data_IF_656933683284
#
_entry.id   IF_656933683284
#
_cell.length_a   1.000
_cell.length_b   1.000
_cell.length_c   1.000
_cell.angle_alpha   90.00
_cell.angle_beta   90.00
_cell.angle_gamma   90.00
#
_symmetry.space_group_name_H-M   'P 1'
#
loop_
_entity.id
_entity.type
_entity.pdbx_description
1 polymer ?
#
# COMPACT_ATOMS: atom_id res chain seq x y z
N UNK A 1 -22.89 -20.37 20.81
CA UNK A 1 -22.17 -20.69 19.11
C UNK A 1 -20.78 -21.25 18.82
N UNK A 2 -21.37 -22.06 18.17
CA UNK A 2 -20.41 -23.43 17.72
C UNK A 2 -20.10 -23.37 16.44
N UNK A 3 -18.69 -23.44 15.48
CA UNK A 3 -18.44 -23.63 14.21
C UNK A 3 -18.98 -22.90 13.02
N UNK A 4 -19.13 -21.92 12.98
CA UNK A 4 -19.20 -21.92 11.97
C UNK A 4 -17.66 -21.38 10.84
N UNK A 5 -17.16 -21.60 9.66
CA UNK A 5 -15.89 -21.43 9.28
C UNK A 5 -16.00 -20.56 7.94
N UNK A 6 -17.55 -20.31 8.01
CA UNK A 6 -17.67 -19.54 6.91
C UNK A 6 -18.34 -18.03 7.52
N UNK A 7 -18.07 -16.89 6.95
CA UNK A 7 -18.73 -15.72 6.77
C UNK A 7 -19.90 -15.27 5.50
N UNK A 8 -21.15 -15.36 5.80
CA UNK A 8 -21.43 -14.13 4.38
C UNK A 8 -21.89 -13.00 4.87
N UNK A 9 -20.95 -12.62 3.42
CA UNK A 9 -20.56 -10.87 3.55
C UNK A 9 -21.46 -10.41 2.07
N UNK A 10 -21.83 -8.83 2.19
CA UNK A 10 -21.82 -7.96 1.18
C UNK A 10 -20.67 -7.36 0.97
N UNK A 11 -20.47 -7.90 -0.69
CA UNK A 11 -19.44 -7.16 -1.38
C UNK A 11 -19.64 -5.81 -1.99
N UNK A 12 -19.52 -4.79 -1.98
CA UNK A 12 -20.46 -3.84 -3.01
C UNK A 12 -19.27 -4.21 -4.64
N UNK A 13 -20.12 -3.63 -5.51
CA UNK A 13 -19.45 -4.03 -6.99
C UNK A 13 -18.12 -3.26 -7.58
N UNK A 14 -16.96 -3.70 -7.27
CA UNK A 14 -16.09 -3.09 -7.24
C UNK A 14 -14.80 -4.95 -7.23
N UNK A 15 -13.88 -4.11 -7.67
CA UNK A 15 -12.53 -5.10 -7.25
C UNK A 15 -12.15 -5.24 -5.50
N UNK A 16 -11.96 -6.49 -4.92
CA UNK A 16 -11.47 -6.13 -3.54
C UNK A 16 -10.01 -7.03 -3.38
N UNK A 17 -9.21 -7.20 -2.76
CA UNK A 17 -8.22 -7.59 -2.45
C UNK A 17 -8.18 -8.28 -1.30
N UNK A 18 -7.64 -9.62 -0.94
CA UNK A 18 -7.87 -9.83 0.62
C UNK A 18 -6.11 -9.57 1.06
N UNK A 19 -6.26 -8.35 2.51
CA UNK A 19 -5.32 -7.95 2.65
C UNK A 19 -4.13 -8.83 2.77
N UNK A 20 -4.22 -9.80 3.58
CA UNK A 20 -3.04 -10.95 3.87
C UNK A 20 -2.34 -11.34 2.92
N UNK A 21 -3.12 -11.87 1.81
CA UNK A 21 -2.71 -12.60 0.73
C UNK A 21 -2.13 -11.71 -0.80
N UNK A 22 -3.31 -10.69 -0.64
CA UNK A 22 -3.16 -10.04 -1.93
C UNK A 22 -4.25 -10.78 -2.94
N UNK A 23 -4.94 -12.12 -2.76
CA UNK A 23 -5.65 -12.66 -3.71
C UNK A 23 -7.17 -11.83 -4.25
N UNK A 24 -6.94 -11.50 -5.12
CA UNK A 24 -8.38 -10.61 -6.04
C UNK A 24 -9.77 -11.17 -6.12
N UNK A 25 -10.35 -10.75 -5.69
CA UNK A 25 -12.14 -10.83 -5.31
C UNK A 25 -12.57 -9.85 -6.18
N UNK A 26 -12.92 -10.22 -7.51
CA UNK A 26 -14.55 -9.21 -8.50
C UNK A 26 -15.81 -9.51 -7.37
N UNK A 27 -16.54 -8.16 -7.51
CA UNK A 27 -17.72 -8.03 -7.19
C UNK A 27 -18.50 -7.88 -7.45
N UNK A 28 -19.91 -8.31 -8.50
CA UNK A 28 -20.91 -7.15 -8.89
C UNK A 28 -21.96 -6.90 -8.19
N UNK A 29 -21.71 -6.62 -6.52
CA UNK A 29 -22.87 -6.31 -5.56
C UNK A 29 -23.30 -7.49 -4.83
N UNK A 30 -22.78 -8.58 -4.23
CA UNK A 30 -23.30 -9.38 -3.64
C UNK A 30 -23.08 -10.00 -2.54
N UNK A 31 -24.05 -10.55 -1.97
CA UNK A 31 -22.91 -11.38 -0.74
C UNK A 31 -22.02 -12.60 -1.26
N UNK A 32 -21.16 -12.98 -0.71
CA UNK A 32 -20.60 -13.82 -0.73
C UNK A 32 -19.90 -14.83 0.57
N UNK A 33 -20.13 -15.83 0.32
CA UNK A 33 -19.45 -16.89 1.66
C UNK A 33 -17.82 -16.98 1.55
N UNK A 34 -17.34 -16.22 2.50
CA UNK A 34 -16.02 -16.40 2.69
C UNK A 34 -15.51 -17.33 3.79
N UNK A 35 -14.50 -17.98 3.46
CA UNK A 35 -13.99 -19.26 4.89
C UNK A 35 -13.45 -18.39 5.50
N UNK A 36 -13.49 -18.82 6.86
CA UNK A 36 -13.58 -17.69 8.18
C UNK A 36 -13.33 -19.13 9.40
N UNK A 37 -12.11 -19.75 8.53
CA UNK A 37 -11.52 -20.78 10.28
C UNK A 37 -11.32 -19.61 11.36
N UNK A 38 -11.31 -20.29 12.67
CA UNK A 38 -11.04 -19.49 13.92
C UNK A 38 -9.32 -18.71 13.75
N UNK A 39 -8.56 -19.40 12.48
CA UNK A 39 -7.12 -18.53 12.74
C UNK A 39 -7.04 -17.57 11.31
N UNK A 40 -8.26 -17.48 10.73
CA UNK A 40 -8.39 -16.59 9.94
C UNK A 40 -9.41 -15.29 10.01
N UNK A 41 -8.62 -14.01 9.77
CA UNK A 41 -9.82 -12.56 9.84
C UNK A 41 -9.61 -12.45 8.36
N UNK A 42 -11.33 -12.31 7.72
CA UNK A 42 -11.23 -11.73 6.40
C UNK A 42 -11.04 -10.41 6.34
N UNK A 43 -10.21 -9.64 6.08
CA UNK A 43 -9.82 -8.19 5.74
C UNK A 43 -9.20 -7.81 4.11
N UNK A 44 -10.05 -7.36 3.26
CA UNK A 44 -9.94 -7.00 2.08
C UNK A 44 -9.72 -5.26 1.79
N UNK A 45 -9.23 -5.03 0.84
CA UNK A 45 -8.90 -3.63 0.33
C UNK A 45 -9.59 -3.28 -0.92
N UNK A 46 -10.27 -2.28 -0.88
CA UNK A 46 -10.89 -1.92 -2.03
C UNK A 46 -9.90 -1.71 -3.19
N UNK A 47 -9.77 -1.91 -4.70
CA UNK A 47 -9.34 -1.54 -5.53
C UNK A 47 -9.32 0.14 -5.64
N UNK A 48 -8.24 0.68 -6.11
CA UNK A 48 -8.05 2.09 -6.26
C UNK A 48 -7.51 2.77 -5.12
N UNK A 49 -7.09 2.35 -4.43
CA UNK A 49 -6.04 2.63 -2.92
C UNK A 49 -5.09 2.25 -3.03
N UNK A 50 -4.48 3.35 -2.02
CA UNK A 50 -2.82 3.00 -1.85
C UNK A 50 -3.22 3.11 -0.08
N UNK A 51 -2.47 2.33 0.93
CA UNK A 51 -2.06 2.07 2.14
C UNK A 51 -1.48 2.02 3.04
N UNK A 52 -0.74 2.81 3.37
CA UNK A 52 0.72 3.03 3.93
C UNK A 52 0.51 2.40 5.33
N UNK A 53 1.17 1.56 5.73
CA UNK A 53 1.47 0.56 7.04
C UNK A 53 3.20 0.48 7.10
N UNK A 54 3.00 0.16 8.80
CA UNK A 54 4.34 0.00 9.33
C UNK A 54 4.38 -1.61 9.51
N UNK A 55 5.65 -2.02 10.09
CA UNK A 55 5.42 -3.43 10.89
C UNK A 55 5.60 -3.06 12.12
N UNK A 56 4.57 -3.95 12.69
CA UNK A 56 4.56 -3.49 14.15
C UNK A 56 5.67 -3.84 15.21
N UNK A 57 6.33 -2.48 16.08
CA UNK A 57 7.23 -2.90 16.80
C UNK A 57 6.77 -3.53 18.19
N UNK A 58 7.63 -3.60 19.10
CA UNK A 58 6.80 -4.39 20.42
C UNK A 58 6.31 -3.45 21.19
N UNK A 59 6.39 -2.09 20.97
CA UNK A 59 5.60 -0.82 21.17
C UNK A 59 5.29 0.10 20.31
N UNK A 60 4.64 0.83 20.85
CA UNK A 60 4.30 2.09 19.43
C UNK A 60 5.62 3.37 19.43
N UNK A 61 6.31 3.78 20.83
CA UNK A 61 7.78 3.75 20.32
C UNK A 61 8.57 3.36 19.31
N UNK A 62 9.04 2.54 19.14
CA UNK A 62 9.59 1.51 18.10
C UNK A 62 9.34 0.86 16.80
N UNK A 63 7.66 0.95 17.17
CA UNK A 63 6.98 0.58 15.72
C UNK A 63 7.02 2.04 14.89
N UNK A 64 6.56 3.35 15.47
CA UNK A 64 6.92 4.45 14.79
C UNK A 64 8.30 4.68 14.35
N UNK A 65 9.75 3.73 14.50
CA UNK A 65 10.60 4.01 14.23
C UNK A 65 11.11 3.19 12.64
N UNK A 66 9.99 1.85 12.84
CA UNK A 66 9.87 1.60 11.28
C UNK A 66 9.42 2.19 10.51
N UNK A 67 10.32 1.38 9.27
CA UNK A 67 10.19 2.19 8.02
C UNK A 67 8.76 1.76 7.57
N UNK A 68 8.22 3.02 6.72
CA UNK A 68 6.74 2.38 6.05
C UNK A 68 6.73 1.56 5.11
N UNK A 69 5.91 0.59 4.40
CA UNK A 69 5.50 -0.03 3.48
C UNK A 69 3.95 0.55 2.64
N UNK A 70 4.14 0.62 1.34
CA UNK A 70 2.75 0.89 0.93
C UNK A 70 2.08 -0.58 0.23
N UNK A 71 0.57 -0.50 0.80
CA UNK A 71 0.04 -1.64 -0.74
C UNK A 71 -0.88 -0.78 -1.35
N UNK A 72 -0.26 -1.20 -2.59
CA UNK A 72 -0.96 -0.84 -3.89
C UNK A 72 -2.02 -1.62 -4.41
N UNK A 73 -3.60 -1.10 -4.25
CA UNK A 73 -4.71 -1.94 -4.61
C UNK A 73 -4.81 -1.39 -6.10
N UNK A 74 -4.53 -2.13 -7.68
CA UNK A 74 -4.83 -1.45 -8.43
C UNK A 74 -6.17 -1.41 -8.58
N UNK A 75 -7.44 -0.45 -9.10
CA UNK A 75 -8.60 -0.37 -10.07
C UNK A 75 -8.26 -1.27 -11.01
N UNK A 76 -9.91 -1.14 -12.00
CA UNK A 76 -10.25 -1.62 -13.07
C UNK A 76 -8.91 -0.79 -14.05
N UNK A 77 -8.91 0.59 -13.96
CA UNK A 77 -8.27 1.53 -14.50
C UNK A 77 -6.48 0.97 -14.57
N UNK A 78 -6.29 0.34 -13.54
CA UNK A 78 -4.94 0.47 -13.23
C UNK A 78 -4.35 1.34 -12.51
N UNK A 79 -5.37 2.15 -12.06
CA UNK A 79 -5.09 3.32 -11.26
C UNK A 79 -5.34 3.28 -9.45
N UNK A 80 -4.54 4.01 -8.87
CA UNK A 80 -4.89 4.02 -7.45
C UNK A 80 -4.55 5.39 -6.35
N UNK A 81 -5.11 5.81 -5.43
CA UNK A 81 -4.79 6.87 -4.35
C UNK A 81 -4.98 6.34 -2.86
N UNK A 82 -3.73 7.34 -2.35
CA UNK A 82 -4.09 7.39 -0.97
C UNK A 82 -3.07 8.66 -0.05
N UNK A 83 -3.28 8.35 0.63
CA UNK A 83 -2.40 9.78 1.69
C UNK A 83 -1.83 8.79 2.90
N UNK A 84 -0.56 10.19 3.40
CA UNK A 84 -0.09 9.63 4.92
C UNK A 84 -0.45 11.09 5.97
N UNK A 85 -0.75 11.08 6.86
CA UNK A 85 -0.76 12.20 7.86
C UNK A 85 0.26 11.51 9.11
N UNK A 86 1.31 12.11 9.28
CA UNK A 86 2.20 11.74 10.19
C UNK A 86 2.78 12.93 10.86
N UNK A 87 2.55 13.10 12.26
CA UNK A 87 2.87 13.79 13.19
C UNK A 87 3.90 13.24 14.35
N UNK A 88 4.09 13.94 15.87
CA UNK A 88 4.33 13.37 17.14
C UNK A 88 3.29 12.32 17.47
N UNK A 89 1.93 12.70 17.73
CA UNK A 89 1.21 11.86 17.96
C UNK A 89 0.72 12.33 19.48
N UNK A 90 1.04 12.99 19.43
CA UNK A 90 0.94 13.37 20.66
C UNK A 90 0.63 14.96 21.19
N UNK A 91 0.98 16.27 20.34
CA UNK A 91 0.76 17.42 20.16
C UNK A 91 -0.83 18.08 20.05
N UNK A 92 -1.62 18.62 20.76
CA UNK A 92 -2.42 18.86 20.65
C UNK A 92 -3.14 19.96 18.87
N UNK A 93 -2.19 20.67 18.95
CA UNK A 93 -1.95 21.93 17.77
C UNK A 93 -1.57 21.51 16.76
N UNK A 94 -1.07 20.40 16.24
CA UNK A 94 0.50 19.71 15.13
C UNK A 94 -0.20 20.26 13.82
N UNK A 95 -1.88 20.25 13.76
CA UNK A 95 -2.44 21.03 12.51
C UNK A 95 -2.23 22.12 12.49
N UNK A 96 -2.30 23.26 13.49
CA UNK A 96 -2.78 24.35 13.39
C UNK A 96 -1.05 25.49 13.48
N UNK A 97 -0.55 24.37 14.27
CA UNK A 97 1.21 25.03 13.96
C UNK A 97 2.05 24.09 12.81
N UNK A 98 0.91 23.67 11.96
CA UNK A 98 1.91 22.74 10.88
C UNK A 98 3.12 21.78 11.38
N UNK A 99 3.12 21.45 12.36
CA UNK A 99 4.31 20.07 13.03
C UNK A 99 4.53 19.10 12.74
N UNK A 100 3.83 18.83 11.44
CA UNK A 100 3.43 17.75 10.77
C UNK A 100 4.46 17.19 9.51
N UNK A 101 3.96 15.94 8.65
CA UNK A 101 4.34 15.41 7.54
C UNK A 101 3.09 15.26 7.04
N UNK A 102 2.73 15.23 5.93
CA UNK A 102 1.88 15.12 4.61
C UNK A 102 2.27 14.58 3.43
N UNK A 103 1.78 13.07 3.38
CA UNK A 103 1.91 12.98 1.45
C UNK A 103 0.71 12.11 0.56
N UNK A 104 0.77 12.97 -0.38
CA UNK A 104 -0.29 11.87 -1.50
C UNK A 104 0.40 10.65 -2.24
N UNK A 105 -0.52 9.32 -2.35
CA UNK A 105 0.51 8.26 -3.28
C UNK A 105 -0.42 8.63 -4.71
N UNK A 106 -0.11 8.04 -5.83
CA UNK A 106 -0.54 8.09 -6.88
C UNK A 106 -0.39 7.09 -7.66
N UNK A 107 -0.90 5.73 -7.98
CA UNK A 107 -0.87 5.24 -8.93
C UNK A 107 -1.11 5.62 -10.53
N UNK A 108 -0.71 5.95 -11.56
CA UNK A 108 -1.73 6.36 -12.91
C UNK A 108 -0.75 4.77 -13.79
N UNK A 109 -1.91 5.34 -14.43
CA UNK A 109 -1.74 4.50 -16.04
C UNK A 109 -0.73 5.22 -16.64
N UNK A 110 0.44 4.05 -17.60
CA UNK A 110 0.46 2.56 -17.26
C UNK A 110 0.67 2.33 -15.83
N UNK A 111 1.81 2.75 -15.60
CA UNK A 111 2.93 1.47 -14.48
C UNK A 111 3.66 3.21 -13.48
N UNK A 112 3.24 3.98 -13.31
CA UNK A 112 3.71 5.14 -12.40
C UNK A 112 2.80 5.33 -11.39
N UNK A 113 3.92 4.66 -9.88
CA UNK A 113 3.67 5.35 -8.99
C UNK A 113 4.09 6.33 -8.15
N UNK A 114 3.62 7.51 -7.80
CA UNK A 114 4.56 8.54 -7.24
C UNK A 114 4.19 8.89 -5.49
N UNK A 115 5.29 9.33 -4.74
CA UNK A 115 4.83 9.72 -3.40
C UNK A 115 5.43 10.89 -3.36
N UNK A 116 4.48 12.10 -3.51
CA UNK A 116 4.59 13.24 -3.17
C UNK A 116 4.86 13.55 -1.82
N UNK A 117 5.72 14.28 -1.29
CA UNK A 117 5.62 15.34 -0.12
C UNK A 117 5.46 16.30 0.06
N UNK A 118 3.99 16.68 0.26
CA UNK A 118 3.44 18.18 -0.07
C UNK A 118 3.54 19.09 1.71
N UNK A 119 3.55 18.67 2.93
CA UNK A 119 4.15 18.80 4.07
C UNK A 119 5.03 18.21 4.87
N UNK A 120 6.66 18.70 5.15
CA UNK A 120 7.31 18.08 5.24
C UNK A 120 8.00 18.72 7.06
N UNK A 121 6.85 19.11 7.89
CA UNK A 121 7.66 19.85 8.55
C UNK A 121 8.01 19.22 10.13
N UNK A 122 7.61 17.81 10.37
CA UNK A 122 8.02 16.99 10.95
C UNK A 122 9.39 16.39 11.07
N UNK A 123 10.48 16.62 11.81
CA UNK A 123 12.12 16.04 11.74
C UNK A 123 12.44 14.88 12.38
N UNK A 124 11.23 15.06 13.14
CA UNK A 124 11.75 13.95 14.50
C UNK A 124 11.69 12.51 14.27
N UNK A 125 10.82 12.11 12.86
CA UNK A 125 10.99 10.76 12.90
C UNK A 125 11.26 10.73 11.43
N UNK A 126 12.18 9.05 11.08
CA UNK A 126 12.82 9.10 9.55
C UNK A 126 11.49 8.65 9.18
N UNK A 127 11.21 8.89 8.05
CA UNK A 127 9.58 8.84 6.96
C UNK A 127 10.32 7.33 6.05
N UNK A 128 10.72 6.33 6.24
CA UNK A 128 11.38 5.67 5.15
C UNK A 128 10.62 4.60 4.95
N UNK A 129 10.81 4.78 3.14
CA UNK A 129 9.77 3.85 2.53
C UNK A 129 10.86 2.29 2.21
N UNK A 130 10.48 1.24 2.78
CA UNK A 130 11.15 0.34 2.17
C UNK A 130 10.74 -0.86 1.50
N UNK A 131 9.47 -0.98 1.49
CA UNK A 131 8.63 -1.70 0.11
C UNK A 131 7.16 -1.45 -0.57
N UNK A 132 7.13 -1.61 -0.92
CA UNK A 132 6.09 -1.45 -2.25
C UNK A 132 5.41 -3.04 -2.54
N UNK A 133 4.06 -2.98 -2.52
CA UNK A 133 3.53 -4.45 -2.72
C UNK A 133 2.32 -3.80 -3.50
N UNK A 134 2.59 -4.18 -4.76
CA UNK A 134 1.29 -3.57 -5.87
C UNK A 134 0.33 -5.02 -6.22
N UNK A 135 -0.75 -4.69 -6.01
CA UNK A 135 -1.59 -5.68 -6.38
C UNK A 135 -2.25 -5.77 -7.50
N UNK A 136 -2.89 -7.22 -8.27
CA UNK A 136 -3.81 -6.77 -9.70
C UNK A 136 -2.50 -6.02 -11.18
N UNK A 137 -1.76 -6.75 -11.43
CA UNK A 137 -0.99 -6.76 -12.30
C UNK A 137 -1.21 -7.63 -13.03
N UNK A 138 -1.68 -7.49 -13.76
CA UNK A 138 -1.81 -8.81 -15.46
C UNK A 138 -1.26 -9.13 -16.31
N UNK A 139 0.05 -8.38 -15.97
CA UNK A 139 1.48 -8.63 -17.73
C UNK A 139 2.72 -9.01 -16.22
N UNK A 140 3.42 -9.56 -17.16
CA UNK A 140 4.90 -9.94 -16.60
C UNK A 140 5.81 -8.54 -16.58
N UNK A 141 6.50 -8.08 -15.40
CA UNK A 141 6.98 -7.26 -15.52
C UNK A 141 8.57 -7.64 -16.33
N UNK A 142 9.00 -6.58 -16.89
CA UNK A 142 10.03 -6.50 -17.54
C UNK A 142 11.02 -5.49 -16.81
N UNK A 143 11.10 -4.62 -16.40
CA UNK A 143 11.87 -3.53 -15.60
C UNK A 143 11.11 -3.22 -14.59
N UNK A 144 12.04 -2.58 -13.31
CA UNK A 144 11.91 -1.48 -12.75
C UNK A 144 12.22 -0.79 -11.86
N UNK A 145 12.27 0.98 -11.95
CA UNK A 145 12.57 2.03 -11.74
C UNK A 145 12.69 2.57 -10.14
N UNK A 146 13.72 3.22 -10.09
CA UNK A 146 12.76 3.77 -9.05
C UNK A 146 14.26 5.45 -9.35
N UNK A 147 12.84 6.39 -9.08
CA UNK A 147 13.85 8.14 -8.87
C UNK A 147 14.75 7.61 -10.78
N UNK A 148 14.73 7.13 -11.22
CA UNK A 148 14.60 6.97 -13.16
C UNK A 148 15.84 5.97 -13.20
N UNK A 149 16.96 5.62 -11.77
CA UNK A 149 17.53 4.31 -11.66
C UNK A 149 17.20 3.24 -11.98
N UNK A 150 18.16 1.99 -12.77
CA UNK A 150 16.89 0.69 -12.66
C UNK A 150 17.79 0.57 -10.96
N UNK A 151 16.24 -0.59 -11.35
CA UNK A 151 16.18 -1.16 -9.59
C UNK A 151 15.72 -2.84 -9.93
N UNK A 152 16.63 -3.72 -9.32
CA UNK A 152 17.20 -5.29 -9.53
C UNK A 152 16.16 -5.84 -8.17
N UNK A 153 15.91 -5.45 -7.19
CA UNK A 153 15.00 -6.05 -5.81
C UNK A 153 13.59 -5.91 -5.61
N UNK A 154 13.07 -6.78 -6.92
CA UNK A 154 11.53 -7.03 -7.14
C UNK A 154 11.74 -8.80 -7.02
N UNK A 155 10.43 -8.52 -6.69
CA UNK A 155 9.62 -10.18 -7.22
C UNK A 155 8.53 -9.97 -7.75
N UNK A 156 8.27 -10.54 -8.70
CA UNK A 156 6.45 -10.56 -9.42
C UNK A 156 6.37 -12.44 -9.18
N UNK A 157 5.10 -12.04 -8.75
CA UNK A 157 3.87 -13.53 -8.93
C UNK A 157 2.97 -13.09 -9.53
N UNK A 158 3.14 -14.14 -11.03
CA UNK A 158 2.09 -13.62 -12.07
C UNK A 158 0.67 -14.72 -12.08
N UNK A 159 0.80 -15.59 -11.04
CA UNK A 159 -0.54 -16.21 -10.97
C UNK A 159 -0.87 -15.72 -9.71
N UNK A 160 -0.69 -14.95 -8.56
CA UNK A 160 -1.28 -14.33 -7.71
C UNK A 160 -1.55 -12.19 -8.14
N UNK A 161 -0.50 -12.20 -9.06
CA UNK A 161 -0.51 -10.63 -10.12
C UNK A 161 0.11 -9.70 -8.85
N UNK A 162 0.72 -10.30 -8.26
CA UNK A 162 2.01 -8.93 -7.39
C UNK A 162 2.98 -8.84 -7.73
N UNK A 163 3.34 -7.72 -7.96
CA UNK A 163 4.46 -7.46 -7.43
C UNK A 163 5.17 -6.88 -6.21
N UNK A 164 6.29 -7.24 -6.14
CA UNK A 164 6.74 -6.97 -4.65
C UNK A 164 8.53 -6.17 -4.82
N UNK A 165 8.30 -4.50 -4.22
CA UNK A 165 9.57 -4.17 -4.37
C UNK A 165 10.19 -3.78 -3.39
N UNK A 166 11.22 -4.21 -3.07
CA UNK A 166 11.47 -4.31 -1.41
C UNK A 166 13.19 -3.92 -1.11
N UNK A 167 13.46 -3.48 0.08
CA UNK A 167 14.95 -2.79 0.34
C UNK A 167 15.08 -1.45 -0.42
N UNK A 168 13.89 -0.83 -0.41
CA UNK A 168 13.88 0.33 -1.04
C UNK A 168 15.03 1.75 -0.33
N UNK A 169 14.55 1.62 1.01
CA UNK A 169 15.25 2.55 1.83
C UNK A 169 15.04 4.04 1.45
N UNK A 170 14.09 4.23 0.88
CA UNK A 170 14.01 5.70 0.32
C UNK A 170 13.72 6.39 1.20
N UNK A 171 14.30 7.69 1.68
CA UNK A 171 13.73 8.66 2.64
C UNK A 171 12.49 9.60 1.85
N UNK A 172 11.63 9.22 2.31
CA UNK A 172 10.45 9.94 1.66
C UNK A 172 10.13 11.37 1.92
N UNK A 173 11.22 12.11 2.84
CA UNK A 173 11.55 14.01 2.90
C UNK A 173 12.79 14.06 2.03
N UNK A 174 13.32 13.30 1.33
CA UNK A 174 14.68 14.23 0.73
C UNK A 174 14.08 14.92 -0.57
N UNK A 175 13.50 14.86 -1.13
CA UNK A 175 12.64 15.69 -1.88
C UNK A 175 10.97 15.66 -2.18
N UNK A 176 10.52 16.31 -2.95
CA UNK A 176 9.25 16.78 -2.63
C UNK A 176 8.36 15.51 -3.84
N UNK A 177 9.35 14.72 -4.51
CA UNK A 177 8.50 13.49 -4.96
C UNK A 177 9.12 12.30 -5.54
N UNK A 178 9.24 11.17 -4.63
CA UNK A 178 9.75 10.16 -4.94
C UNK A 178 8.99 9.18 -6.22
N UNK A 179 9.68 8.26 -7.24
CA UNK A 179 8.83 7.95 -8.37
C UNK A 179 9.37 6.55 -8.51
N UNK A 180 8.33 5.65 -8.66
CA UNK A 180 8.61 4.13 -8.31
C UNK A 180 7.43 3.65 -10.11
N UNK A 181 8.59 3.19 -10.92
CA UNK A 181 7.74 2.70 -12.26
C UNK A 181 8.41 0.98 -12.62
N UNK A 182 7.28 0.79 -13.40
CA UNK A 182 7.93 -0.76 -14.04
C UNK A 182 7.10 -0.97 -15.62
N UNK A 183 7.92 -1.46 -16.06
CA UNK A 183 7.32 -1.88 -17.54
C UNK A 183 6.74 -3.41 -17.72
N UNK A 184 6.13 -3.58 -18.48
CA UNK A 184 5.52 -5.09 -18.63
C UNK A 184 5.52 -5.24 -20.03
N UNK A 185 5.78 -6.49 -20.60
CA UNK A 185 5.21 -7.48 -21.56
C UNK A 185 4.36 -6.71 -22.59
N UNK A 186 4.25 -6.67 -23.28
CA UNK A 186 2.91 -6.65 -24.43
C UNK A 186 1.87 -8.20 -23.92
#
# INVERSE_FOLDING_TARGET
MQGSDKVHAYFPADIWYELSSGVKLLSIGQFIDLNSPISKLNVHVRGGFIIPMQIPGANLVLGRGNPFTLLVAQSHSGEASGNLFWDDGDALDSVETQTYNYFEFTLKTPNTLTINALVTNYKDSPMRLDLVKILGINKPITSVTVNGKAYSDYLYDFLDQILLIHGLNIDMLAQSSQIIQWTTSN
#
